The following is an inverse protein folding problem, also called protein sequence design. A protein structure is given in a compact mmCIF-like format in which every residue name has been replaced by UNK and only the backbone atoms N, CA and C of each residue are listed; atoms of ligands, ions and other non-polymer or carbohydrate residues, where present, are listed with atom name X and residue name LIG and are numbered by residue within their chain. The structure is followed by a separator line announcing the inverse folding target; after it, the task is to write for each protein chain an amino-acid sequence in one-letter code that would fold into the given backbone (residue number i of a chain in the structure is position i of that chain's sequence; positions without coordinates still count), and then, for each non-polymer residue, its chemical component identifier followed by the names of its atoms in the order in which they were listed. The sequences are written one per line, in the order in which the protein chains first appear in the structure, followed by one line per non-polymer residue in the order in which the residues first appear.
data_IF_527575552742
#
_entry.id   IF_527575552742
#
_cell.length_a   1.000
_cell.length_b   1.000
_cell.length_c   1.000
_cell.angle_alpha   90.00
_cell.angle_beta   90.00
_cell.angle_gamma   90.00
#
_symmetry.space_group_name_H-M   'P 1'
#
loop_
_entity.id
_entity.type
_entity.pdbx_description
1 polymer ?
#
# COMPACT_ATOMS: atom_id res chain seq x y z
N UNK A 1 7.62 -11.41 9.42
CA UNK A 1 8.70 -10.75 8.22
C UNK A 1 8.69 -9.55 9.53
N UNK A 2 7.82 -9.18 10.14
CA UNK A 2 8.17 -8.02 11.55
C UNK A 2 8.02 -8.67 12.76
N UNK A 3 8.36 -9.62 13.32
CA UNK A 3 8.92 -9.92 14.39
C UNK A 3 9.77 -10.52 14.31
N UNK A 4 11.20 -9.85 13.20
CA UNK A 4 12.73 -10.24 13.42
C UNK A 4 12.77 -9.32 13.93
N UNK A 5 13.95 -9.43 15.31
CA UNK A 5 14.56 -8.16 15.51
C UNK A 5 15.63 -7.41 14.82
N UNK A 6 16.50 -8.06 14.03
CA UNK A 6 17.39 -7.79 12.87
C UNK A 6 16.50 -7.07 12.03
N UNK A 7 15.60 -7.85 11.21
CA UNK A 7 15.05 -6.84 10.02
C UNK A 7 14.35 -4.97 10.52
N UNK A 8 13.45 -5.31 11.49
CA UNK A 8 13.67 -4.21 12.72
C UNK A 8 14.76 -2.93 12.77
N UNK A 9 15.87 -3.46 13.03
CA UNK A 9 16.72 -2.89 13.58
C UNK A 9 17.66 -2.55 12.57
N UNK A 10 17.65 -3.28 11.12
CA UNK A 10 18.53 -2.92 9.89
C UNK A 10 17.26 -1.97 8.84
N UNK A 11 16.05 -1.90 8.97
CA UNK A 11 15.58 -0.80 9.01
C UNK A 11 15.52 0.13 9.26
N UNK A 12 15.52 0.23 11.19
CA UNK A 12 16.20 1.15 11.91
C UNK A 12 16.97 1.99 11.56
N UNK A 13 18.27 1.15 11.49
CA UNK A 13 19.91 1.59 10.77
C UNK A 13 19.42 2.15 9.57
N UNK A 14 18.83 2.09 8.47
CA UNK A 14 18.68 2.49 7.16
C UNK A 14 17.91 3.96 7.25
N UNK A 15 17.39 3.57 8.36
CA UNK A 15 16.29 5.17 8.31
C UNK A 15 16.86 6.05 9.26
N UNK A 16 17.78 5.79 10.24
CA UNK A 16 18.71 6.67 11.26
C UNK A 16 19.94 7.72 10.37
N UNK A 17 20.20 6.62 9.36
CA UNK A 17 21.08 7.08 8.21
C UNK A 17 20.40 8.03 7.23
N UNK A 18 18.63 7.86 6.80
CA UNK A 18 18.03 8.95 6.16
C UNK A 18 18.42 10.58 6.37
N UNK A 19 18.97 10.61 7.75
CA UNK A 19 19.12 11.87 7.99
C UNK A 19 19.86 12.48 7.04
N UNK A 20 20.88 11.79 6.08
CA UNK A 20 21.85 12.09 5.35
C UNK A 20 21.83 12.36 4.21
N UNK A 21 20.26 12.58 3.73
CA UNK A 21 20.56 13.01 2.46
C UNK A 21 21.64 14.36 1.76
N UNK A 22 22.25 14.04 0.91
CA UNK A 22 22.72 14.91 0.22
C UNK A 22 22.15 16.19 -0.42
N UNK A 23 22.62 17.49 -0.23
CA UNK A 23 22.04 18.48 -0.78
C UNK A 23 21.65 18.40 -2.48
N UNK A 24 20.55 19.37 -3.04
CA UNK A 24 19.87 18.97 -3.90
C UNK A 24 20.76 19.30 -5.30
N UNK A 25 22.17 18.39 -5.64
CA UNK A 25 22.96 18.26 -6.62
C UNK A 25 22.65 16.94 -6.87
N UNK A 26 22.38 16.40 -8.27
CA UNK A 26 22.63 15.40 -8.78
C UNK A 26 21.62 14.41 -7.73
N UNK A 27 20.16 14.25 -7.65
CA UNK A 27 19.59 12.97 -7.42
C UNK A 27 19.39 12.22 -8.63
N UNK A 28 20.22 11.15 -8.85
CA UNK A 28 20.26 9.74 -9.65
C UNK A 28 18.54 9.27 -9.34
N UNK A 29 17.35 9.74 -10.53
CA UNK A 29 16.36 8.78 -10.33
C UNK A 29 16.06 7.61 -11.58
N UNK A 30 16.22 6.42 -11.11
CA UNK A 30 16.16 5.50 -11.66
C UNK A 30 14.86 5.84 -12.75
N UNK A 31 14.74 5.57 -13.78
CA UNK A 31 14.09 5.31 -14.65
C UNK A 31 13.91 4.16 -15.70
N UNK A 32 12.44 3.80 -15.60
CA UNK A 32 11.83 2.85 -16.38
C UNK A 32 11.83 2.84 -17.46
N UNK A 33 12.37 2.47 -18.56
CA UNK A 33 12.30 2.68 -19.80
C UNK A 33 11.47 1.71 -20.78
N UNK A 34 10.29 2.86 -20.89
CA UNK A 34 9.48 2.06 -21.47
C UNK A 34 9.43 1.87 -23.13
N UNK A 35 10.41 2.09 -23.67
CA UNK A 35 11.03 1.73 -25.05
C UNK A 35 11.85 0.33 -24.78
N UNK A 36 12.20 -0.30 -23.64
CA UNK A 36 12.91 -1.44 -23.43
C UNK A 36 12.30 -3.30 -24.53
N UNK A 37 12.88 -3.76 -24.65
CA UNK A 37 12.57 -4.86 -25.72
C UNK A 37 12.05 -6.22 -25.60
N UNK A 38 10.84 -5.59 -24.64
CA UNK A 38 9.97 -6.00 -24.52
C UNK A 38 8.40 -5.86 -24.77
N UNK A 39 8.70 -4.90 -25.78
CA UNK A 39 7.48 -4.31 -26.42
C UNK A 39 6.26 -5.32 -26.57
N UNK A 40 6.64 -6.66 -27.32
CA UNK A 40 5.32 -7.77 -27.90
C UNK A 40 4.78 -8.43 -26.52
N UNK A 41 6.11 -8.53 -25.47
CA UNK A 41 5.17 -9.16 -24.68
C UNK A 41 4.29 -8.33 -23.38
N UNK A 42 4.66 -7.05 -23.77
CA UNK A 42 4.35 -6.13 -22.58
C UNK A 42 2.36 -6.49 -22.75
N UNK A 43 1.57 -6.17 -21.41
CA UNK A 43 0.48 -6.58 -21.12
C UNK A 43 0.29 -4.75 -21.67
N UNK A 44 -1.26 -4.46 -22.39
CA UNK A 44 -1.36 -3.61 -21.47
C UNK A 44 -2.31 -3.27 -20.78
N UNK A 45 -3.08 -1.97 -20.01
CA UNK A 45 -3.73 -1.60 -18.91
C UNK A 45 -4.79 -2.68 -18.96
N UNK A 46 -5.59 -2.28 -20.56
CA UNK A 46 -7.11 -3.15 -20.60
C UNK A 46 -6.96 -5.11 -20.74
N UNK A 47 -5.92 -5.42 -20.93
CA UNK A 47 -5.49 -6.85 -20.82
C UNK A 47 -5.34 -6.95 -19.50
N UNK A 48 -4.05 -6.37 -18.57
CA UNK A 48 -3.72 -6.85 -17.40
C UNK A 48 -5.12 -6.65 -16.41
N UNK A 49 -6.03 -5.59 -16.58
CA UNK A 49 -7.06 -5.76 -16.13
C UNK A 49 -8.23 -7.05 -16.47
N UNK A 50 -8.35 -7.24 -17.35
CA UNK A 50 -8.90 -8.53 -17.69
C UNK A 50 -9.05 -10.15 -17.14
N UNK A 51 -7.12 -10.31 -17.29
CA UNK A 51 -6.47 -10.96 -16.40
C UNK A 51 -6.54 -10.97 -15.59
N UNK A 52 -6.26 -9.83 -14.68
CA UNK A 52 -6.64 -10.15 -13.44
C UNK A 52 -7.98 -10.08 -12.69
N UNK A 53 -9.12 -9.65 -13.42
CA UNK A 53 -10.35 -9.83 -13.22
C UNK A 53 -11.13 -11.04 -13.30
N UNK A 54 -10.25 -11.85 -14.02
CA UNK A 54 -10.54 -13.35 -14.29
C UNK A 54 -9.93 -13.99 -13.43
N UNK A 55 -8.84 -13.89 -12.20
CA UNK A 55 -8.55 -15.09 -11.36
C UNK A 55 -9.58 -15.27 -10.32
N UNK A 56 -9.40 -15.55 -8.83
CA UNK A 56 -10.27 -16.33 -8.15
C UNK A 56 -10.11 -15.45 -6.86
N UNK A 57 -10.64 -14.00 -6.77
CA UNK A 57 -10.22 -13.43 -5.65
C UNK A 57 -10.91 -13.46 -4.79
N UNK A 58 -12.15 -14.16 -4.27
CA UNK A 58 -13.47 -14.39 -3.13
C UNK A 58 -11.84 -14.63 -1.90
N UNK A 59 -11.00 -15.61 -2.11
CA UNK A 59 -10.36 -15.92 -0.75
C UNK A 59 -9.10 -14.51 -0.65
N UNK A 60 -9.09 -13.88 -1.45
CA UNK A 60 -8.48 -12.54 -0.84
C UNK A 60 -8.79 -12.15 -0.01
N UNK A 61 -10.62 -11.27 -0.84
CA UNK A 61 -11.37 -10.51 -0.19
C UNK A 61 -11.63 -11.03 1.46
N UNK A 62 -12.05 -12.42 1.53
CA UNK A 62 -12.77 -12.97 2.91
C UNK A 62 -11.67 -12.66 3.48
N UNK A 63 -10.36 -13.17 2.76
CA UNK A 63 -9.39 -12.49 4.24
C UNK A 63 -9.07 -11.65 4.77
N UNK A 64 -9.38 -10.28 4.37
CA UNK A 64 -9.41 -9.11 4.56
C UNK A 64 -10.73 -8.77 5.19
N UNK A 65 -11.95 -9.80 4.94
CA UNK A 65 -12.70 -9.20 5.31
C UNK A 65 -12.74 -9.69 7.11
N UNK A 66 -12.01 -11.10 7.12
CA UNK A 66 -11.93 -11.60 8.65
C UNK A 66 -11.07 -10.94 9.15
N UNK A 67 -9.89 -10.57 8.64
CA UNK A 67 -9.09 -9.39 9.22
C UNK A 67 -9.41 -8.03 9.94
N UNK A 68 -10.92 -7.62 9.34
CA UNK A 68 -11.46 -7.12 10.61
C UNK A 68 -12.37 -7.03 10.73
N UNK A 69 -12.90 -8.22 10.72
CA UNK A 69 -13.91 -9.48 11.99
C UNK A 69 -12.67 -9.43 13.39
N UNK A 70 -11.50 -9.84 13.27
CA UNK A 70 -10.51 -10.09 13.62
C UNK A 70 -10.13 -11.33 14.28
N UNK A 71 -11.05 -12.20 13.05
CA UNK A 71 -10.58 -13.56 13.15
C UNK A 71 -8.93 -13.92 12.64
N UNK A 72 -8.71 -13.03 11.71
CA UNK A 72 -7.41 -13.41 11.24
C UNK A 72 -6.34 -12.22 11.03
N UNK A 73 -5.29 -12.81 11.21
CA UNK A 73 -3.93 -11.40 10.94
C UNK A 73 -3.01 -11.38 10.21
N UNK A 74 -2.32 -10.34 9.52
CA UNK A 74 -1.51 -10.49 8.71
C UNK A 74 -0.08 -11.39 9.02
N UNK A 75 0.36 -11.22 10.40
CA UNK A 75 1.07 -11.92 10.58
C UNK A 75 1.14 -13.97 10.35
N UNK A 76 -0.39 -14.23 10.16
CA UNK A 76 -0.39 -15.67 9.81
C UNK A 76 -0.30 -15.85 8.61
N UNK A 77 -0.33 -14.89 7.16
CA UNK A 77 0.71 -15.13 6.02
C UNK A 77 1.81 -15.30 6.29
N UNK A 78 2.91 -15.11 7.24
CA UNK A 78 4.26 -15.07 6.71
C UNK A 78 4.50 -15.88 7.66
N UNK A 79 3.71 -17.71 7.97
CA UNK A 79 4.85 -18.28 8.61
C UNK A 79 5.38 -18.00 10.02
N UNK A 80 5.53 -18.99 10.79
CA UNK A 80 6.70 -18.92 12.01
C UNK A 80 7.96 -18.83 11.36
N UNK A 81 8.97 -17.89 10.60
CA UNK A 81 10.41 -18.34 10.78
C UNK A 81 10.97 -19.61 11.60
N UNK A 82 11.11 -20.98 10.74
CA UNK A 82 12.08 -21.59 11.85
C UNK A 82 13.54 -21.54 11.84
N UNK A 83 13.29 -20.80 13.19
CA UNK A 83 14.89 -20.57 13.49
C UNK A 83 15.90 -21.52 13.20
N UNK A 84 17.03 -21.76 12.58
CA UNK A 84 18.14 -22.85 12.79
C UNK A 84 18.87 -22.01 14.09
N UNK A 85 19.34 -22.91 14.68
CA UNK A 85 19.82 -22.70 16.21
C UNK A 85 21.01 -22.01 15.69
N UNK A 86 21.24 -20.64 16.90
CA UNK A 86 22.55 -20.63 17.33
C UNK A 86 22.39 -20.05 18.71
N UNK A 87 22.19 -20.74 19.96
CA UNK A 87 22.12 -20.54 21.22
C UNK A 87 22.70 -19.44 21.92
N UNK A 88 22.27 -18.84 22.82
CA UNK A 88 23.17 -17.59 23.77
C UNK A 88 22.87 -16.71 23.73
N UNK A 89 21.77 -16.00 24.03
CA UNK A 89 21.63 -15.16 24.63
C UNK A 89 20.57 -14.66 25.66
N UNK A 90 19.82 -14.68 27.01
CA UNK A 90 18.99 -14.65 27.89
C UNK A 90 17.99 -13.48 27.37
N UNK A 91 16.61 -14.47 27.47
CA UNK A 91 15.55 -13.51 26.76
C UNK A 91 15.42 -12.73 28.19
N UNK A 92 15.35 -11.42 28.03
CA UNK A 92 14.79 -10.32 29.22
C UNK A 92 13.48 -10.29 28.25
N UNK A 93 12.49 -10.67 28.81
CA UNK A 93 11.07 -10.06 28.36
C UNK A 93 10.79 -8.46 28.55
N UNK A 94 11.49 -7.97 27.97
CA UNK A 94 11.46 -6.19 27.82
C UNK A 94 9.67 -6.10 27.22
N UNK A 95 8.64 -6.31 28.29
CA UNK A 95 7.82 -5.58 28.19
C UNK A 95 7.84 -4.10 27.74
N UNK A 96 7.56 -4.07 26.54
CA UNK A 96 7.77 -2.60 25.93
C UNK A 96 6.43 -2.12 26.59
N UNK A 97 6.70 -1.05 27.46
CA UNK A 97 6.04 -0.24 28.18
C UNK A 97 5.70 0.27 27.32
N UNK A 98 4.71 1.21 26.26
CA UNK A 98 4.91 2.19 25.81
C UNK A 98 5.20 3.52 26.85
N UNK A 99 5.93 4.02 26.98
CA UNK A 99 6.61 5.40 27.35
C UNK A 99 5.35 6.24 26.82
N UNK A 100 4.76 6.19 27.52
CA UNK A 100 3.86 7.86 27.30
C UNK A 100 4.83 8.63 27.24
N UNK A 101 5.40 8.64 26.17
CA UNK A 101 5.95 10.37 25.85
C UNK A 101 5.22 11.41 26.36
N UNK A 102 5.14 11.76 27.35
CA UNK A 102 4.10 13.00 27.71
C UNK A 102 5.26 14.48 27.30
N UNK A 103 4.88 14.91 26.34
CA UNK A 103 5.22 15.86 25.61
C UNK A 103 4.43 17.20 26.73
N UNK A 104 5.66 18.00 27.17
CA UNK A 104 5.18 19.31 27.84
C UNK A 104 4.07 19.74 27.64
N UNK A 105 2.69 19.93 27.58
CA UNK A 105 1.92 20.66 27.10
C UNK A 105 1.94 21.91 27.66
N UNK A 106 2.56 22.72 27.11
CA UNK A 106 2.53 24.04 27.69
C UNK A 106 0.63 24.48 27.40
N UNK A 107 0.29 25.08 28.26
CA UNK A 107 -0.95 25.23 28.75
C UNK A 107 -1.41 26.81 28.23
N UNK A 108 -2.01 26.16 27.12
CA UNK A 108 -2.56 27.53 26.16
C UNK A 108 -3.23 27.74 26.05
N UNK A 109 -4.35 28.27 26.94
CA UNK A 109 -5.99 28.27 27.01
C UNK A 109 -6.24 28.95 25.48
N UNK A 110 -7.90 28.50 25.51
CA UNK A 110 -9.01 29.19 24.16
C UNK A 110 -8.54 28.10 23.34
N UNK A 111 -8.32 28.53 21.94
CA UNK A 111 -8.47 27.70 20.42
C UNK A 111 -7.37 26.81 20.85
N UNK A 112 -6.55 27.02 21.47
CA UNK A 112 -5.14 25.99 21.40
C UNK A 112 -5.63 24.56 22.50
N UNK A 113 -6.67 24.65 23.11
CA UNK A 113 -6.91 23.58 24.38
C UNK A 113 -7.98 22.56 23.52
N UNK A 114 -7.52 22.21 22.35
CA UNK A 114 -8.26 20.77 21.40
C UNK A 114 -7.54 19.56 22.42
N UNK A 115 -8.44 18.39 22.08
CA UNK A 115 -8.12 16.49 22.37
C UNK A 115 -7.82 16.64 21.21
N UNK A 116 -6.63 16.30 20.54
CA UNK A 116 -6.57 15.29 19.15
C UNK A 116 -6.66 13.98 19.37
N UNK A 117 -6.96 13.03 18.72
CA UNK A 117 -7.26 11.51 18.58
C UNK A 117 -6.25 10.87 17.84
N UNK A 118 -5.58 10.05 17.66
CA UNK A 118 -4.81 9.06 16.43
C UNK A 118 -5.85 8.41 16.81
N UNK A 119 -5.91 7.85 15.95
CA UNK A 119 -7.43 6.30 15.38
C UNK A 119 -6.49 5.76 14.33
N UNK A 120 -6.66 4.39 14.68
CA UNK A 120 -6.06 3.58 13.71
C UNK A 120 -6.83 1.98 13.02
N UNK A 121 -7.49 2.55 11.98
CA UNK A 121 -8.19 2.04 11.14
C UNK A 121 -8.31 0.05 10.67
N UNK A 122 -8.60 -0.39 10.34
CA UNK A 122 -8.67 -1.59 9.38
C UNK A 122 -9.85 -1.71 8.69
N UNK A 123 -10.28 -1.48 7.41
CA UNK A 123 -11.43 -1.76 6.62
C UNK A 123 -11.20 -2.72 5.62
N UNK A 124 -12.19 -3.29 5.28
CA UNK A 124 -12.31 -4.37 3.67
C UNK A 124 -12.43 -2.90 2.63
N UNK A 125 -11.48 -2.72 2.05
CA UNK A 125 -11.89 -2.45 0.85
C UNK A 125 -13.24 -1.95 -0.27
N UNK A 126 -12.81 -3.71 -0.09
CA UNK A 126 -14.19 -3.78 -1.57
C UNK A 126 -15.83 -3.24 -1.06
N UNK A 127 -15.82 -2.83 0.26
CA UNK A 127 -17.20 -1.91 0.57
C UNK A 127 -17.35 -0.95 0.76
N UNK A 128 -16.29 -0.04 0.08
CA UNK A 128 -16.10 1.27 -0.20
C UNK A 128 -15.51 1.54 -1.60
N UNK A 129 -15.86 3.08 -1.70
CA UNK A 129 -15.45 3.73 -2.74
C UNK A 129 -14.26 4.35 -2.74
N UNK A 130 -13.83 4.20 -1.77
CA UNK A 130 -11.47 4.63 -1.49
C UNK A 130 -12.17 5.08 0.00
N UNK A 131 -11.02 5.75 0.34
CA UNK A 131 -10.93 7.17 1.64
C UNK A 131 -11.20 7.81 1.88
N UNK A 132 -11.44 8.65 0.30
CA UNK A 132 -11.55 10.37 0.27
C UNK A 132 -13.07 10.22 0.37
N UNK A 133 -13.71 11.29 1.05
CA UNK A 133 -14.99 11.71 0.42
C UNK A 133 -15.28 12.53 -0.28
N UNK A 134 -15.95 12.10 -1.12
CA UNK A 134 -16.98 12.62 -2.23
C UNK A 134 -18.12 12.30 -2.36
N UNK A 135 -19.38 13.33 -3.35
CA UNK A 135 -20.15 13.22 -3.50
C UNK A 135 -20.93 11.76 -3.69
N UNK A 136 -22.17 11.36 -2.74
CA UNK A 136 -22.88 10.51 -3.39
C UNK A 136 -22.17 8.88 -3.49
N UNK A 137 -21.02 8.76 -2.95
CA UNK A 137 -20.11 7.67 -3.07
C UNK A 137 -19.86 7.10 -1.25
N UNK A 138 -19.67 5.73 -1.25
CA UNK A 138 -19.87 5.31 -0.27
C UNK A 138 -18.03 5.61 0.56
N UNK A 139 -17.38 6.43 0.82
CA UNK A 139 -15.87 6.49 1.10
C UNK A 139 -15.99 6.21 2.86
N UNK A 140 -14.62 5.68 3.14
CA UNK A 140 -14.44 5.53 4.40
C UNK A 140 -14.37 6.64 5.48
N UNK A 141 -13.65 8.23 5.19
CA UNK A 141 -13.64 9.16 5.67
C UNK A 141 -15.39 10.06 5.58
N UNK A 142 -16.28 9.45 4.59
CA UNK A 142 -17.43 10.03 5.10
C UNK A 142 -18.31 8.82 6.11
N UNK A 143 -18.27 8.31 5.86
CA UNK A 143 -18.33 7.44 7.25
C UNK A 143 -18.12 8.00 8.58
N UNK A 144 -16.60 7.65 8.83
CA UNK A 144 -16.05 8.02 9.94
C UNK A 144 -16.17 9.29 10.51
N UNK A 145 -16.21 10.25 9.41
CA UNK A 145 -16.59 11.53 9.47
C UNK A 145 -18.21 11.68 10.27
N UNK A 146 -19.13 10.90 10.00
CA UNK A 146 -20.50 11.08 9.99
C UNK A 146 -20.30 10.58 11.72
N UNK A 147 -20.02 9.65 11.94
CA UNK A 147 -20.03 8.83 13.33
C UNK A 147 -19.17 10.14 14.15
N UNK A 148 -18.37 10.21 13.96
CA UNK A 148 -18.11 11.13 15.05
C UNK A 148 -18.52 12.39 15.19
N UNK A 149 -19.77 12.94 13.94
CA UNK A 149 -20.38 13.75 14.33
C UNK A 149 -20.91 14.30 16.05
N UNK A 150 -20.94 13.47 16.77
CA UNK A 150 -21.39 13.41 17.80
C UNK A 150 -20.86 14.61 18.63
N UNK A 151 -19.07 14.12 18.58
CA UNK A 151 -18.26 14.63 19.29
C UNK A 151 -17.96 16.29 19.19
N UNK A 152 -18.16 16.80 17.85
CA UNK A 152 -17.91 17.91 17.41
C UNK A 152 -18.49 19.02 18.53
N UNK A 153 -17.40 19.89 18.82
CA UNK A 153 -17.83 21.12 19.70
C UNK A 153 -18.85 21.89 19.67
N UNK A 154 -19.80 22.57 20.19
CA UNK A 154 -21.04 23.10 19.71
C UNK A 154 -20.69 24.49 18.82
N UNK A 155 -19.39 24.86 18.67
CA UNK A 155 -19.68 26.16 17.72
C UNK A 155 -19.52 25.33 16.42
N UNK A 156 -18.79 24.13 16.24
CA UNK A 156 -18.71 23.32 14.80
C UNK A 156 -19.89 22.93 14.47
N UNK A 157 -21.32 22.30 15.73
CA UNK A 157 -22.05 22.15 15.46
C UNK A 157 -23.38 22.83 14.82
N UNK A 158 -23.28 23.94 15.77
CA UNK A 158 -23.80 25.35 14.89
C UNK A 158 -23.41 25.58 13.47
N UNK A 159 -22.40 26.50 13.68
CA UNK A 159 -21.61 26.23 12.41
C UNK A 159 -22.20 25.54 10.64
N UNK A 160 -22.25 23.99 11.31
CA UNK A 160 -22.67 23.52 10.11
C UNK A 160 -24.84 23.16 10.11
N UNK A 161 -24.98 23.61 11.36
CA UNK A 161 -26.51 23.68 10.89
C UNK A 161 -27.02 25.19 10.64
N UNK A 162 -26.04 26.42 10.56
CA UNK A 162 -26.38 27.36 9.68
C UNK A 162 -26.13 27.06 8.50
N UNK A 163 -25.21 26.32 7.94
CA UNK A 163 -25.09 26.03 6.63
C UNK A 163 -26.08 25.17 5.70
N UNK A 164 -26.86 24.10 6.92
CA UNK A 164 -27.69 23.39 6.40
C UNK A 164 -26.80 21.80 6.16
N UNK A 165 -25.66 21.97 6.76
CA UNK A 165 -24.55 20.91 6.35
C UNK A 165 -25.24 19.77 7.55
N UNK A 166 -24.91 18.79 7.22
CA UNK A 166 -25.09 17.49 8.42
C UNK A 166 -23.72 17.59 9.24
N UNK A 167 -24.31 17.23 10.59
CA UNK A 167 -23.65 17.53 12.11
C UNK A 167 -22.36 16.19 11.81
N UNK A 168 -21.39 16.31 11.58
CA UNK A 168 -20.03 15.60 10.92
C UNK A 168 -18.73 16.01 11.46
N UNK A 169 -17.68 15.25 11.81
CA UNK A 169 -16.29 15.57 12.12
C UNK A 169 -15.77 16.09 10.76
N UNK A 170 -14.37 16.41 11.80
CA UNK A 170 -13.51 16.46 9.97
C UNK A 170 -12.17 15.64 10.54
N UNK A 171 -11.67 14.72 10.07
CA UNK A 171 -10.69 13.98 9.77
C UNK A 171 -9.56 14.02 8.72
N UNK A 172 -8.32 13.85 9.41
CA UNK A 172 -7.33 13.78 8.28
C UNK A 172 -6.61 12.69 8.10
N UNK A 173 -5.89 11.83 7.26
CA UNK A 173 -5.30 10.90 6.92
C UNK A 173 -4.03 10.55 6.49
N UNK A 174 -3.24 9.20 6.94
CA UNK A 174 -1.68 9.31 6.68
C UNK A 174 -1.63 9.34 4.92
N UNK A 175 -2.75 8.34 4.48
CA UNK A 175 -2.71 8.27 3.07
C UNK A 175 -4.27 8.13 2.76
N UNK A 176 -4.34 8.55 1.35
CA UNK A 176 -5.28 8.27 0.46
C UNK A 176 -5.33 6.48 0.02
N UNK A 177 -6.47 5.94 0.28
CA UNK A 177 -6.59 4.86 -0.73
C UNK A 177 -7.72 4.93 -1.41
N UNK A 178 -6.85 4.15 -2.66
CA UNK A 178 -8.31 4.28 -4.02
C UNK A 178 -9.24 3.55 -3.61
N UNK A 179 -10.78 2.94 -4.82
CA UNK A 179 -11.90 2.06 -4.31
C UNK A 179 -11.35 0.71 -4.42
N UNK A 180 -11.95 0.01 -3.38
CA UNK A 180 -11.63 -1.34 -3.09
C UNK A 180 -9.93 -1.88 -2.31
N UNK A 181 -9.28 -0.77 -2.02
CA UNK A 181 -8.45 -1.13 -1.50
C UNK A 181 -8.61 -1.44 0.02
N UNK A 182 -8.12 -2.45 0.45
CA UNK A 182 -8.26 -2.48 2.05
C UNK A 182 -6.99 -2.25 2.37
N UNK A 183 -7.67 -1.94 3.85
CA UNK A 183 -6.30 -1.29 5.04
C UNK A 183 -6.31 -1.73 6.62
N UNK A 184 -5.59 -2.46 6.94
CA UNK A 184 -5.07 -3.33 8.16
C UNK A 184 -4.83 -2.28 9.09
N UNK A 185 -3.64 -1.00 8.77
CA UNK A 185 -3.53 -0.24 9.99
C UNK A 185 -3.22 1.29 9.18
N UNK A 186 -4.39 1.52 8.78
CA UNK A 186 -4.71 2.74 8.24
C UNK A 186 -4.89 4.20 9.52
N UNK A 187 -3.99 5.16 9.11
CA UNK A 187 -3.91 5.87 10.71
C UNK A 187 -4.86 7.37 10.07
N UNK A 188 -5.44 7.73 10.80
CA UNK A 188 -6.27 9.03 11.18
C UNK A 188 -6.27 9.72 11.75
N UNK A 189 -7.03 11.12 11.97
CA UNK A 189 -7.20 11.97 13.38
C UNK A 189 -8.04 12.78 13.18
N UNK A 190 -8.79 12.88 14.20
CA UNK A 190 -9.52 13.73 14.51
C UNK A 190 -9.63 14.73 15.87
N UNK A 191 -10.17 15.72 16.02
CA UNK A 191 -9.60 16.57 17.02
C UNK A 191 -11.27 17.47 17.55
N UNK A 192 -11.11 17.55 18.87
CA UNK A 192 -12.51 18.47 19.21
C UNK A 192 -12.07 19.15 20.39
N UNK A 193 -12.71 20.21 20.62
CA UNK A 193 -12.65 21.04 21.98
C UNK A 193 -13.13 20.47 23.10
N UNK A 194 -14.19 19.68 23.26
CA UNK A 194 -15.08 18.97 23.92
C UNK A 194 -14.09 18.15 24.75
N UNK A 195 -14.02 18.52 26.12
CA UNK A 195 -12.95 17.54 26.85
C UNK A 195 -13.58 15.94 27.83
N UNK A 196 -14.84 16.16 27.84
CA UNK A 196 -15.50 15.16 28.15
C UNK A 196 -15.46 13.91 27.09
N UNK A 197 -14.88 14.10 26.30
CA UNK A 197 -14.94 12.57 25.44
C UNK A 197 -14.17 11.88 25.89
N UNK A 198 -14.25 10.59 26.18
CA UNK A 198 -13.83 8.95 26.20
C UNK A 198 -13.28 8.62 24.79
N UNK A 199 -12.11 7.83 24.96
CA UNK A 199 -11.61 7.40 24.01
C UNK A 199 -12.62 6.07 23.70
N UNK A 200 -13.33 5.55 24.25
CA UNK A 200 -14.32 4.15 24.44
C UNK A 200 -15.47 4.58 23.16
N UNK A 201 -16.19 5.73 23.85
CA UNK A 201 -17.30 6.68 23.11
C UNK A 201 -17.11 6.65 21.40
N UNK A 202 -15.36 7.30 21.24
CA UNK A 202 -15.36 7.46 19.70
C UNK A 202 -14.79 5.95 19.28
N UNK A 203 -14.44 4.73 19.97
CA UNK A 203 -14.08 3.65 19.45
C UNK A 203 -15.53 3.50 18.93
N UNK A 204 -16.22 3.06 19.74
CA UNK A 204 -17.75 2.23 19.87
C UNK A 204 -18.66 3.01 18.57
N UNK A 205 -18.63 4.59 18.65
CA UNK A 205 -19.20 5.17 17.24
C UNK A 205 -18.62 5.07 15.72
N UNK A 206 -17.27 4.72 15.65
CA UNK A 206 -16.84 4.02 14.39
C UNK A 206 -17.72 2.34 14.32
N UNK A 207 -16.65 1.59 15.27
CA UNK A 207 -17.24 0.51 15.25
C UNK A 207 -18.73 -0.03 14.51
N UNK A 208 -19.57 0.52 15.72
CA UNK A 208 -21.07 0.25 15.22
C UNK A 208 -21.41 1.44 13.51
N UNK A 209 -20.84 2.24 12.94
CA UNK A 209 -21.16 2.65 12.13
C UNK A 209 -21.38 1.63 11.00
N UNK A 210 -20.19 0.43 10.81
CA UNK A 210 -20.52 -0.50 9.58
C UNK A 210 -19.72 -1.82 10.39
N UNK A 211 -20.38 -2.44 10.78
CA UNK A 211 -20.05 -3.60 11.47
C UNK A 211 -19.50 -4.83 10.63
N UNK A 212 -18.19 -4.73 10.55
CA UNK A 212 -17.78 -6.32 10.05
C UNK A 212 -17.36 -5.15 8.45
N UNK A 213 -17.10 -4.19 8.38
CA UNK A 213 -16.61 -3.36 7.34
C UNK A 213 -15.44 -2.57 7.78
N UNK A 214 -15.35 -1.89 8.48
CA UNK A 214 -14.33 -1.27 8.90
C UNK A 214 -14.19 -1.52 11.12
N UNK A 215 -12.66 -1.49 11.23
CA UNK A 215 -12.94 -1.31 13.35
C UNK A 215 -11.81 -0.61 13.35
N UNK A 216 -11.90 0.38 14.65
CA UNK A 216 -10.57 0.81 15.37
C UNK A 216 -9.92 -0.37 15.49
N UNK A 217 -8.60 -0.22 15.48
CA UNK A 217 -7.94 -1.22 15.84
C UNK A 217 -7.10 -0.63 17.05
N UNK A 218 -6.78 0.36 17.28
CA UNK A 218 -6.28 1.12 18.54
C UNK A 218 -6.69 2.70 18.25
N UNK A 219 -6.82 3.23 19.82
CA UNK A 219 -6.67 4.55 19.67
C UNK A 219 -6.41 5.25 21.26
N UNK A 220 -5.82 6.32 20.41
CA UNK A 220 -4.85 7.25 21.78
C UNK A 220 -5.45 8.76 21.65
N UNK A 221 -4.76 9.52 22.86
CA UNK A 221 -4.95 11.21 22.86
C UNK A 221 -3.38 11.31 22.57
N UNK A 222 -3.28 12.25 21.48
CA UNK A 222 -2.08 13.07 20.94
C UNK A 222 -1.83 14.01 20.85
N UNK A 223 -0.65 14.76 21.16
CA UNK A 223 -0.47 16.25 21.04
C UNK A 223 -0.83 16.61 19.84
N UNK A 224 -1.46 17.78 19.93
CA UNK A 224 -2.01 18.96 18.47
C UNK A 224 -1.31 19.31 17.36
N UNK A 225 0.14 18.82 17.94
CA UNK A 225 1.13 18.96 16.53
C UNK A 225 1.45 17.78 15.59
N UNK A 226 0.58 16.52 15.87
CA UNK A 226 0.46 15.40 15.08
C UNK A 226 -0.76 15.46 14.23
N UNK A 227 0.09 15.14 13.18
CA UNK A 227 -0.78 14.84 11.85
C UNK A 227 -0.52 13.71 10.77
N UNK A 228 -1.36 13.20 10.74
CA UNK A 228 -0.96 11.52 10.41
C UNK A 228 -0.21 11.32 8.56
N UNK A 229 -0.47 12.61 8.26
CA UNK A 229 0.00 12.44 6.81
C UNK A 229 1.79 12.98 7.15
N UNK A 230 2.22 14.29 8.09
CA UNK A 230 3.57 14.70 7.65
C UNK A 230 4.44 13.97 9.20
N UNK A 231 2.99 13.45 10.14
CA UNK A 231 4.03 12.73 11.00
C UNK A 231 4.62 11.20 10.73
N UNK A 232 4.07 10.89 9.41
CA UNK A 232 3.98 9.17 9.07
C UNK A 232 6.16 9.60 8.46
N UNK A 233 6.46 8.50 8.74
CA UNK A 233 7.81 8.35 8.23
C UNK A 233 8.03 7.13 6.98
N UNK A 234 7.31 6.61 7.31
CA UNK A 234 6.82 5.61 5.96
C UNK A 234 5.17 4.72 5.86
N UNK A 235 5.22 4.13 4.90
CA UNK A 235 3.58 3.47 4.33
C UNK A 235 4.43 2.33 3.81
N UNK A 236 3.73 1.17 4.30
CA UNK A 236 3.86 -0.03 4.24
C UNK A 236 2.66 -1.05 3.10
N UNK A 237 2.42 -1.03 2.19
CA UNK A 237 1.83 -1.88 0.91
C UNK A 237 2.21 -3.40 0.74
N UNK A 238 0.82 -4.36 1.15
CA UNK A 238 0.95 -5.64 0.55
C UNK A 238 -0.34 -5.82 -0.28
N UNK A 239 0.01 -6.01 -1.46
CA UNK A 239 -0.42 -6.76 -2.71
C UNK A 239 -0.43 -8.67 -2.61
N UNK A 240 -1.46 -9.28 -2.84
CA UNK A 240 -1.88 -10.27 -3.01
C UNK A 240 -2.64 -10.80 -4.58
N UNK A 241 -2.01 -12.02 -4.97
CA UNK A 241 -2.55 -11.99 -6.27
C UNK A 241 -2.63 -13.67 -5.92
N UNK A 242 -4.04 -13.90 -6.67
CA UNK A 242 -4.66 -15.32 -6.70
C UNK A 242 -4.16 -16.00 -7.82
N UNK A 243 -3.09 -15.99 -8.33
CA UNK A 243 -2.20 -16.76 -9.13
C UNK A 243 -1.90 -18.25 -9.30
N UNK A 244 -2.91 -19.06 -9.43
CA UNK A 244 -2.39 -20.70 -9.43
C UNK A 244 -2.01 -20.87 -10.79
N UNK A 245 -0.67 -21.39 -11.00
CA UNK A 245 0.26 -21.44 -12.59
C UNK A 245 -0.64 -23.01 -12.65
N UNK A 246 -1.23 -23.73 -12.01
CA UNK A 246 -2.63 -24.92 -12.62
C UNK A 246 -4.07 -24.04 -13.15
N UNK A 247 -4.33 -23.02 -13.09
CA UNK A 247 -5.08 -22.75 -13.62
C UNK A 247 -5.17 -22.02 -15.28
N UNK A 248 -3.78 -22.28 -15.08
CA UNK A 248 -3.55 -21.89 -17.03
C UNK A 248 -3.17 -23.06 -17.74
N UNK A 249 -3.90 -23.59 -18.20
CA UNK A 249 -3.88 -24.95 -18.60
C UNK A 249 -2.81 -25.35 -19.69
N UNK A 250 -3.04 -26.48 -20.17
CA UNK A 250 -1.66 -26.74 -21.04
C UNK A 250 -1.99 -26.59 -22.83
N UNK A 251 -2.47 -25.07 -22.83
CA UNK A 251 -2.42 -24.88 -24.37
C UNK A 251 -1.30 -24.00 -24.34
N UNK A 252 -1.12 -23.06 -23.52
CA UNK A 252 0.14 -22.08 -23.91
C UNK A 252 1.82 -22.65 -23.96
N UNK A 253 2.29 -22.97 -25.58
CA UNK A 253 3.49 -23.55 -25.80
C UNK A 253 4.55 -22.68 -25.32
N UNK A 254 5.25 -23.86 -24.44
CA UNK A 254 6.49 -23.35 -24.05
C UNK A 254 7.53 -22.37 -24.88
N UNK A 255 7.29 -20.99 -24.77
CA UNK A 255 8.76 -20.14 -25.28
C UNK A 255 8.83 -19.66 -23.78
N UNK A 256 10.22 -20.17 -23.13
CA UNK A 256 10.76 -19.61 -22.18
C UNK A 256 11.90 -18.34 -22.66
N UNK A 257 11.47 -16.77 -22.43
CA UNK A 257 12.70 -15.48 -22.33
C UNK A 257 13.47 -15.80 -21.63
N UNK A 258 14.70 -16.51 -22.19
CA UNK A 258 16.18 -16.30 -21.61
C UNK A 258 16.95 -15.34 -22.10
N UNK A 259 16.16 -14.14 -22.31
CA UNK A 259 17.48 -13.28 -21.99
C UNK A 259 17.69 -11.88 -21.08
N UNK A 260 17.97 -11.60 -19.79
CA UNK A 260 18.43 -10.66 -19.59
C UNK A 260 19.60 -10.92 -18.90
N UNK A 261 20.65 -11.04 -19.46
CA UNK A 261 21.87 -11.47 -19.01
C UNK A 261 22.74 -10.85 -20.39
N UNK A 262 22.76 -9.65 -20.32
CA UNK A 262 23.98 -8.62 -20.75
C UNK A 262 23.43 -7.24 -20.47
N UNK A 263 23.99 -6.56 -19.30
CA UNK A 263 24.16 -5.13 -19.09
C UNK A 263 25.97 -5.01 -19.15
N UNK A 264 26.49 -4.78 -20.71
CA UNK A 264 27.34 -3.48 -20.58
C UNK A 264 28.22 -4.14 -21.62
N UNK A 265 28.40 -2.59 -23.08
CA UNK A 265 29.56 -2.04 -23.37
C UNK A 265 28.90 -1.03 -23.91
N UNK A 266 30.13 -0.07 -23.49
CA UNK A 266 30.03 1.46 -23.56
C UNK A 266 29.08 2.00 -25.21
N UNK A 267 28.80 2.96 -25.64
CA UNK A 267 29.14 3.89 -26.62
C UNK A 267 29.27 5.46 -26.36
N UNK A 268 30.36 5.99 -26.56
CA UNK A 268 30.94 7.19 -26.45
C UNK A 268 29.92 8.10 -27.82
N UNK A 269 30.06 9.43 -27.18
CA UNK A 269 29.13 10.46 -28.29
C UNK A 269 29.71 10.22 -29.23
N UNK A 270 29.02 10.08 -30.31
CA UNK A 270 29.17 10.75 -32.03
C UNK A 270 28.22 12.04 -32.36
N UNK A 271 29.24 12.82 -32.65
CA UNK A 271 29.19 14.54 -32.97
C UNK A 271 28.29 14.09 -34.57
N UNK A 272 27.59 14.92 -34.54
CA UNK A 272 27.45 15.38 -36.28
C UNK A 272 27.37 14.22 -37.70
N UNK A 273 26.64 14.45 -38.67
CA UNK A 273 25.24 15.45 -39.22
C UNK A 273 25.30 14.82 -40.62
N UNK A 274 24.10 14.93 -41.05
CA UNK A 274 23.50 15.40 -42.55
C UNK A 274 24.04 14.49 -43.32
N UNK A 275 22.89 13.94 -44.09
CA UNK A 275 22.94 14.18 -45.72
C UNK A 275 21.61 13.50 -45.94
N UNK A 276 20.41 13.91 -46.88
CA UNK A 276 19.20 13.48 -47.56
C UNK A 276 19.61 12.57 -48.53
N UNK A 277 18.46 11.45 -49.05
CA UNK A 277 18.20 11.48 -49.99
C UNK A 277 16.65 10.62 -49.73
N UNK A 278 15.88 10.89 -50.47
CA UNK A 278 14.94 10.33 -50.88
C UNK A 278 15.17 8.92 -51.67
N UNK A 279 13.50 7.51 -51.30
CA UNK A 279 13.19 6.93 -52.69
C UNK A 279 11.93 6.54 -51.58
N UNK A 280 11.11 6.62 -52.17
CA UNK A 280 9.71 6.22 -52.03
C UNK A 280 9.27 4.58 -52.64
N UNK A 281 9.24 3.77 -51.92
CA UNK A 281 8.59 2.65 -52.35
C UNK A 281 7.16 2.63 -51.70
N UNK A 282 6.31 2.45 -52.14
CA UNK A 282 4.95 1.80 -51.49
C UNK A 282 5.73 0.33 -51.58
N UNK A 283 5.20 -0.36 -50.78
CA UNK A 283 5.32 -1.48 -50.99
C UNK A 283 3.84 -2.02 -49.82
N UNK A 284 2.90 -2.41 -50.63
CA UNK A 284 1.85 -2.66 -49.64
C UNK A 284 1.86 -4.52 -49.26
N UNK A 285 2.62 -4.50 -48.29
CA UNK A 285 1.99 -6.22 -47.36
C UNK A 285 1.62 -5.51 -45.87
N UNK A 286 0.53 -6.66 -45.77
CA UNK A 286 -0.39 -6.63 -44.63
C UNK A 286 0.37 -8.14 -44.04
N UNK A 287 1.03 -7.55 -42.87
CA UNK A 287 1.75 -8.35 -42.15
C UNK A 287 0.87 -7.83 -40.67
N UNK A 288 0.39 -9.50 -41.12
CA UNK A 288 -0.39 -9.48 -39.84
C UNK A 288 0.73 -10.04 -38.80
N UNK A 289 0.21 -8.85 -37.47
CA UNK A 289 1.18 -8.75 -36.58
C UNK A 289 1.12 -10.15 -35.44
N UNK A 290 1.95 -11.18 -36.11
CA UNK A 290 2.09 -12.12 -34.62
C UNK A 290 1.31 -12.04 -33.25
N UNK A 291 0.31 -12.17 -32.53
CA UNK A 291 0.15 -12.25 -31.54
C UNK A 291 0.81 -13.25 -30.92
N UNK A 292 2.23 -12.74 -30.13
CA UNK A 292 3.07 -13.37 -29.72
C UNK A 292 1.90 -13.89 -28.06
N UNK A 293 1.83 -15.20 -27.94
CA UNK A 293 0.96 -15.56 -26.74
C UNK A 293 1.96 -14.63 -25.46
N UNK A 294 1.08 -13.91 -24.69
CA UNK A 294 1.36 -12.96 -23.48
C UNK A 294 1.84 -13.89 -22.14
N UNK A 295 2.90 -13.81 -21.51
CA UNK A 295 3.54 -14.34 -20.20
C UNK A 295 2.05 -14.28 -19.13
N UNK A 296 1.68 -15.86 -19.23
CA UNK A 296 0.70 -15.89 -18.07
C UNK A 296 1.55 -16.13 -16.69
N UNK A 297 2.31 -16.73 -16.26
CA UNK A 297 3.08 -17.24 -15.43
C UNK A 297 4.28 -16.64 -15.16
N UNK A 298 4.39 -16.39 -14.12
CA UNK A 298 6.26 -15.85 -13.26
C UNK A 298 6.72 -16.10 -12.34
N UNK A 299 7.36 -16.58 -11.83
CA UNK A 299 8.63 -16.57 -11.02
C UNK A 299 8.83 -15.95 -9.93
N UNK A 300 7.98 -16.05 -8.61
CA UNK A 300 8.63 -14.99 -7.64
C UNK A 300 9.82 -14.69 -7.72
N UNK A 301 10.33 -15.69 -7.52
CA UNK A 301 11.93 -15.21 -7.24
C UNK A 301 12.54 -14.12 -8.40
N UNK A 302 12.00 -14.43 -9.20
CA UNK A 302 12.85 -13.53 -10.33
C UNK A 302 12.17 -12.29 -10.22
N UNK A 303 10.62 -11.94 -9.89
CA UNK A 303 10.19 -10.61 -9.56
C UNK A 303 11.05 -10.09 -8.22
N UNK A 304 11.13 -11.04 -7.47
CA UNK A 304 12.08 -10.48 -5.76
C UNK A 304 13.37 -10.15 -6.20
N UNK A 305 14.00 -10.70 -7.34
CA UNK A 305 15.05 -9.64 -7.33
C UNK A 305 15.09 -8.75 -8.36
N UNK A 306 14.18 -8.54 -9.24
CA UNK A 306 14.03 -7.52 -9.64
C UNK A 306 13.20 -5.95 -8.22
N UNK A 307 12.58 -6.72 -7.66
CA UNK A 307 12.12 -5.20 -6.59
C UNK A 307 13.41 -5.22 -5.86
N UNK A 308 14.20 -6.16 -5.49
CA UNK A 308 15.09 -5.86 -4.70
C UNK A 308 16.37 -4.65 -5.33
N UNK A 309 16.06 -4.46 -6.77
CA UNK A 309 17.14 -3.87 -7.28
C UNK A 309 16.59 -2.42 -7.19
N UNK A 310 15.21 -2.45 -6.52
CA UNK A 310 14.78 -0.57 -6.12
C UNK A 310 15.03 -0.11 -4.73
N UNK A 311 15.67 -0.94 -3.83
CA UNK A 311 15.62 -0.87 -2.25
C UNK A 311 17.03 0.42 -2.40
N UNK A 312 16.90 1.05 -1.55
CA UNK A 312 17.38 2.00 -1.31
C UNK A 312 17.13 3.33 -2.28
N UNK A 313 16.16 3.01 -3.47
CA UNK A 313 16.44 3.54 -4.46
C UNK A 313 15.01 4.90 -4.44
N UNK A 314 15.32 6.06 -4.93
CA UNK A 314 14.33 7.41 -5.15
C UNK A 314 14.08 6.82 -6.61
N UNK A 315 12.42 6.73 -6.17
CA UNK A 315 11.57 6.92 -7.81
C UNK A 315 10.65 8.04 -7.94
N UNK A 316 10.88 8.42 -8.53
CA UNK A 316 9.85 9.66 -9.50
C UNK A 316 8.57 9.07 -9.93
N UNK A 317 7.58 9.53 -9.09
CA UNK A 317 5.97 9.56 -9.60
C UNK A 317 5.71 9.49 -10.96
N UNK A 318 6.43 10.23 -12.02
CA UNK A 318 6.13 10.00 -12.76
C UNK A 318 6.24 8.96 -13.77
N UNK A 319 7.21 8.09 -13.00
CA UNK A 319 7.26 6.48 -13.76
C UNK A 319 5.83 5.71 -13.22
N UNK A 320 5.17 6.08 -12.19
CA UNK A 320 3.92 5.14 -11.94
C UNK A 320 2.57 6.27 -11.98
N UNK A 321 2.35 7.17 -12.70
CA UNK A 321 1.28 8.20 -12.91
C UNK A 321 1.01 7.72 -14.16
N UNK A 322 0.69 6.63 -14.76
CA UNK A 322 0.01 6.11 -16.18
C UNK A 322 -1.12 6.81 -16.30
N UNK A 323 -2.04 7.35 -15.49
CA UNK A 323 -3.67 7.68 -15.32
C UNK A 323 -3.64 9.47 -15.10
N UNK A 324 -2.67 9.75 -15.03
CA UNK A 324 -2.64 11.10 -14.72
C UNK A 324 -2.21 12.17 -16.17
N UNK A 325 -3.15 12.55 -17.08
CA UNK A 325 -2.85 13.58 -18.29
C UNK A 325 -1.67 14.28 -17.68
N UNK A 326 -0.31 14.16 -18.43
CA UNK A 326 0.60 15.03 -18.09
C UNK A 326 0.61 16.65 -18.28
N UNK A 327 -0.52 17.04 -19.09
CA UNK A 327 -1.01 18.45 -18.84
C UNK A 327 -1.43 18.75 -17.70
N UNK A 328 -1.72 17.61 -16.45
CA UNK A 328 -2.23 18.35 -15.25
C UNK A 328 -1.44 18.21 -13.84
N UNK A 329 0.03 18.00 -14.50
CA UNK A 329 1.09 17.54 -13.29
C UNK A 329 1.66 19.15 -13.34
N UNK A 330 1.53 20.27 -12.90
CA UNK A 330 2.27 20.98 -12.94
C UNK A 330 3.01 20.92 -11.56
N UNK A 331 3.65 20.90 -10.77
CA UNK A 331 4.63 20.86 -9.85
C UNK A 331 6.43 19.84 -9.94
N UNK A 332 6.98 19.99 -8.86
CA UNK A 332 7.66 19.01 -8.39
C UNK A 332 7.43 18.15 -8.88
N UNK A 333 8.38 16.67 -9.38
CA UNK A 333 7.56 15.05 -9.31
C UNK A 333 7.87 14.95 -7.70
N UNK A 334 6.98 14.16 -7.30
CA UNK A 334 6.22 13.09 -5.93
C UNK A 334 7.61 12.45 -6.11
N UNK A 335 8.59 12.67 -5.11
CA UNK A 335 9.44 11.19 -5.07
C UNK A 335 9.61 10.07 -4.13
N UNK A 336 9.40 9.28 -4.02
CA UNK A 336 8.92 8.20 -2.86
C UNK A 336 10.31 7.45 -2.94
N UNK A 337 10.98 7.24 -1.54
CA UNK A 337 12.01 6.34 -1.33
C UNK A 337 11.46 4.88 -1.01
N UNK A 338 12.16 3.94 -1.91
CA UNK A 338 11.79 2.56 -1.47
C UNK A 338 12.83 1.70 -0.29
N UNK A 339 12.66 1.85 0.75
CA UNK A 339 13.18 1.12 1.88
C UNK A 339 13.36 0.01 1.68
N UNK A 340 12.40 -0.96 1.34
CA UNK A 340 12.31 -2.45 0.80
C UNK A 340 11.21 -3.02 0.06
N UNK A 341 11.28 -3.55 -0.54
CA UNK A 341 10.70 -4.50 -1.58
C UNK A 341 10.42 -6.11 -1.87
N UNK A 342 10.11 -6.57 -1.47
CA UNK A 342 9.92 -8.13 -1.86
C UNK A 342 8.82 -8.87 -2.60
N UNK A 343 9.46 -10.11 -2.95
CA UNK A 343 8.33 -11.38 -3.50
C UNK A 343 8.23 -12.36 -2.86
N UNK A 344 6.79 -12.90 -2.32
CA UNK A 344 7.03 -13.82 -1.57
C UNK A 344 5.85 -14.80 -2.08
N UNK A 345 5.70 -16.13 -1.81
CA UNK A 345 4.52 -17.04 -1.98
C UNK A 345 4.31 -17.40 -0.62
N UNK A 346 2.74 -16.61 -0.83
CA UNK A 346 2.12 -17.08 0.91
C UNK A 346 1.32 -18.06 0.67
N UNK A 347 0.60 -18.89 1.32
CA UNK A 347 -0.77 -19.47 1.86
C UNK A 347 -1.20 -18.69 2.28
N UNK A 348 -2.32 -18.23 2.12
CA UNK A 348 -3.67 -17.91 2.81
C UNK A 348 -4.18 -19.14 3.63
N UNK A 349 -4.79 -19.13 4.84
CA UNK A 349 -5.37 -19.77 6.04
C UNK A 349 -6.64 -20.23 4.98
N UNK A 350 -7.23 -21.37 4.83
CA UNK A 350 -8.19 -21.61 4.45
C UNK A 350 -8.88 -21.49 6.55
N UNK A 351 -10.37 -21.39 6.58
CA UNK A 351 -10.81 -21.37 7.90
C UNK A 351 -11.51 -22.74 8.11
N UNK A 352 -11.03 -23.04 8.92
CA UNK A 352 -11.92 -24.81 9.70
C UNK A 352 -13.38 -25.09 9.27
N UNK A 353 -13.91 -25.21 8.17
CA UNK A 353 -15.02 -25.23 8.36
C UNK A 353 -15.44 -26.48 9.58
N UNK A 354 -16.29 -26.29 10.60
CA UNK A 354 -16.56 -26.71 12.03
C UNK A 354 -16.99 -28.21 12.08
N UNK A 355 -17.02 -28.81 10.90
CA UNK A 355 -17.96 -29.99 10.49
C UNK A 355 -17.12 -30.92 9.62
N UNK A 356 -15.83 -31.18 9.66
CA UNK A 356 -15.34 -31.75 8.64
C UNK A 356 -14.39 -32.76 10.31
N UNK A 357 -14.40 -34.09 10.11
CA UNK A 357 -13.13 -34.69 10.53
C UNK A 357 -12.34 -34.80 10.22
N UNK A 358 -10.54 -34.61 10.41
CA UNK A 358 -9.62 -35.13 10.09
C UNK A 358 -9.37 -34.92 8.61
N UNK A 359 -8.70 -33.28 8.44
CA UNK A 359 -7.92 -33.23 6.78
C UNK A 359 -8.36 -31.85 7.11
N UNK A 360 -7.18 -31.28 7.11
CA UNK A 360 -6.76 -30.24 7.01
C UNK A 360 -6.67 -29.44 5.78
N UNK A 361 -7.89 -28.82 5.19
CA UNK A 361 -7.33 -28.27 3.71
C UNK A 361 -5.62 -27.52 3.64
N UNK A 362 -5.12 -27.67 2.81
CA UNK A 362 -4.38 -27.61 2.25
C UNK A 362 -4.47 -25.89 1.91
N UNK A 363 -3.93 -24.37 2.46
CA UNK A 363 -4.33 -23.20 2.42
C UNK A 363 -3.93 -22.89 0.50
N UNK A 364 -4.76 -21.93 -0.19
CA UNK A 364 -4.57 -22.00 -1.59
C UNK A 364 -3.22 -20.75 -1.13
N UNK A 365 -2.53 -21.30 -2.40
CA UNK A 365 -1.04 -20.61 -2.56
C UNK A 365 -1.51 -19.29 -3.38
N UNK A 366 -0.86 -17.84 -2.86
CA UNK A 366 -0.94 -16.63 -3.38
C UNK A 366 0.02 -16.20 -3.85
N UNK A 367 0.35 -15.31 -4.57
CA UNK A 367 1.68 -14.48 -4.64
C UNK A 367 1.56 -13.60 -4.25
N UNK A 368 2.39 -13.27 -3.37
CA UNK A 368 2.23 -11.28 -2.12
C UNK A 368 3.63 -10.85 -2.82
N UNK A 369 3.03 -9.33 -2.67
CA UNK A 369 4.44 -8.35 -2.72
C UNK A 369 4.33 -7.58 -2.21
N UNK A 370 5.33 -7.19 -1.54
CA UNK A 370 5.38 -6.24 -0.17
C UNK A 370 6.51 -4.82 -0.83
N UNK A 371 5.84 -3.39 0.08
CA UNK A 371 6.51 -2.62 -0.56
C UNK A 371 6.66 -1.97 0.53
N UNK A 372 8.08 -1.17 1.34
CA UNK A 372 7.77 -0.47 2.43
C UNK A 372 8.44 1.18 1.80
N UNK A 373 7.85 2.04 1.96
CA UNK A 373 7.88 3.38 0.52
C UNK A 373 7.93 4.55 1.84
N UNK A 374 8.95 5.77 1.24
CA UNK A 374 8.75 6.91 2.38
C UNK A 374 7.21 7.18 2.02
#
# INVERSE_FOLDING_TARGET
MLRCPTAVRTLGNLMENYSQIPSAHQKAHFHYNHTDSANFSRWTAKECYQFMYARPWHKVVDFYADMVKGHTSLSGLFGKETQAEHEDAEIREDHEKSEVVSFPVKDRGGRWDRVTFKIVLSYHGGSFDGWQKQPALNTVQGLVERSLGQFVDERKAQLLKDKNLPLEACTVVAGRTDKGVSASQQVCSFYTWRKDIKIQDVKDAIDKAAPGKIRVVSLTKVSRDFHPNFSAKWRHYLYLFPIDDALNGEQDGQMWINSCTDVHQQNECGKSAIDESNVDVMDDDNDELVHGNKPTKFKVSKVNRLLGQLEGKLLSYKMFARDLKASRNTGPPTECFVFHARAIEISIPCAKDGNSKGRVREGEQVKGLVWHLC
#
